data_IF_895594036466
#
_entry.id   IF_895594036466
#
_cell.length_a   1.000
_cell.length_b   1.000
_cell.length_c   1.000
_cell.angle_alpha   90.00
_cell.angle_beta   90.00
_cell.angle_gamma   90.00
#
_symmetry.space_group_name_H-M   'P 1'
#
loop_
_entity.id
_entity.type
_entity.pdbx_description
1 polymer ?
#
# COMPACT_ATOMS: atom_id res chain seq x y z
N UNK A 1 -33.69 10.63 5.54
CA UNK A 1 -32.94 10.82 4.55
C UNK A 1 -31.00 10.90 4.88
N UNK A 2 -31.05 9.77 4.11
CA UNK A 2 -29.60 9.47 3.77
C UNK A 2 -28.71 10.20 3.03
N UNK A 3 -27.62 11.28 3.15
CA UNK A 3 -27.07 11.85 2.11
C UNK A 3 -25.96 11.00 1.80
N UNK A 4 -25.62 11.06 0.44
CA UNK A 4 -24.64 10.37 -0.54
C UNK A 4 -23.22 9.89 0.41
N UNK A 5 -22.67 9.08 -0.69
CA UNK A 5 -21.35 8.40 0.25
C UNK A 5 -20.28 9.39 -0.99
N UNK A 6 -19.05 10.94 0.02
CA UNK A 6 -18.89 11.58 -1.00
C UNK A 6 -17.28 11.66 0.12
N UNK A 7 -17.39 10.49 1.25
CA UNK A 7 -16.31 10.36 2.27
C UNK A 7 -15.27 9.62 1.42
N UNK A 8 -15.59 8.42 0.15
CA UNK A 8 -15.15 7.51 -0.08
C UNK A 8 -13.42 7.54 -1.27
N UNK A 9 -13.37 8.65 -1.61
CA UNK A 9 -12.71 8.93 -2.68
C UNK A 9 -10.98 9.40 -2.13
N UNK A 10 -11.01 10.63 -1.00
CA UNK A 10 -10.43 11.31 -0.37
C UNK A 10 -9.00 9.92 0.46
N UNK A 11 -10.26 9.60 1.11
CA UNK A 11 -9.45 8.04 1.83
C UNK A 11 -8.84 7.41 1.23
N UNK A 12 -9.31 6.64 -0.04
CA UNK A 12 -8.56 5.83 -0.93
C UNK A 12 -7.72 6.95 -1.30
N UNK A 13 -7.29 8.15 -1.91
CA UNK A 13 -5.84 8.50 -2.18
C UNK A 13 -5.32 8.93 -1.28
N UNK A 14 -5.61 9.00 0.14
CA UNK A 14 -4.34 8.69 1.32
C UNK A 14 -3.77 7.64 1.49
N UNK A 15 -4.68 6.86 1.22
CA UNK A 15 -4.49 5.22 1.23
C UNK A 15 -3.47 4.75 0.56
N UNK A 16 -3.51 5.65 -0.77
CA UNK A 16 -2.67 5.32 -2.02
C UNK A 16 -1.35 6.00 -2.04
N UNK A 17 -1.44 7.00 -1.78
CA UNK A 17 -0.52 7.84 -1.07
C UNK A 17 0.82 7.54 0.00
N UNK A 18 0.32 7.01 1.26
CA UNK A 18 0.42 6.29 1.64
C UNK A 18 1.07 4.84 1.61
N UNK A 19 0.40 4.35 0.78
CA UNK A 19 1.09 2.85 0.16
C UNK A 19 2.39 3.03 -0.44
N UNK A 20 1.93 3.93 -1.61
CA UNK A 20 3.70 4.74 -2.36
C UNK A 20 4.55 4.85 -1.67
N UNK A 21 4.43 5.73 -0.26
CA UNK A 21 5.34 6.32 1.02
C UNK A 21 5.88 5.25 1.74
N UNK A 22 5.18 4.39 1.76
CA UNK A 22 5.75 3.37 2.98
C UNK A 22 6.29 2.30 2.10
N UNK A 23 6.16 1.71 0.95
CA UNK A 23 6.83 0.71 0.40
C UNK A 23 8.06 1.42 -0.50
N UNK A 24 9.00 0.15 -0.50
CA UNK A 24 10.35 0.67 -1.62
C UNK A 24 10.17 -0.54 -3.17
N UNK A 25 10.41 -0.13 -3.67
CA UNK A 25 10.86 -1.12 -4.92
C UNK A 25 11.67 -1.06 -5.08
N UNK A 26 12.58 -2.30 -5.10
CA UNK A 26 14.45 -2.60 -5.30
C UNK A 26 14.72 -3.78 -6.10
N UNK A 27 14.90 -3.03 -7.78
CA UNK A 27 14.71 -4.23 -8.96
C UNK A 27 16.25 -5.04 -8.32
N UNK A 28 15.66 -6.06 -8.19
CA UNK A 28 17.27 -7.10 -7.82
C UNK A 28 17.99 -7.89 -9.13
N UNK A 29 19.42 -6.73 -9.26
CA UNK A 29 20.25 -6.89 -10.73
C UNK A 29 19.81 -7.45 -11.80
N UNK A 30 20.26 -8.36 -12.54
CA UNK A 30 19.95 -8.97 -13.82
C UNK A 30 18.41 -9.31 -14.47
N UNK A 31 18.04 -10.09 -12.98
CA UNK A 31 16.86 -10.57 -12.69
C UNK A 31 15.53 -9.78 -12.90
N UNK A 32 14.43 -10.05 -13.63
CA UNK A 32 13.46 -9.80 -13.32
C UNK A 32 12.73 -9.68 -12.17
N UNK A 33 13.29 -9.88 -10.99
CA UNK A 33 12.29 -10.11 -9.87
C UNK A 33 12.49 -8.40 -9.12
N UNK A 34 11.28 -7.89 -8.69
CA UNK A 34 11.15 -6.66 -7.95
C UNK A 34 10.88 -6.81 -6.57
N UNK A 35 11.72 -6.38 -5.59
CA UNK A 35 11.62 -6.87 -4.00
C UNK A 35 10.92 -5.54 -3.63
N UNK A 36 9.64 -5.72 -3.10
CA UNK A 36 8.55 -4.67 -2.31
C UNK A 36 9.19 -4.84 -1.02
N UNK A 37 9.61 -3.80 -0.18
CA UNK A 37 10.13 -3.25 1.28
C UNK A 37 8.94 -2.58 1.96
N UNK A 38 8.20 -3.20 2.60
CA UNK A 38 7.46 -2.42 3.69
C UNK A 38 7.92 -1.44 4.79
N UNK A 39 8.43 -0.88 5.01
CA UNK A 39 8.41 0.22 6.05
C UNK A 39 7.66 0.37 7.30
N UNK A 40 7.85 -0.91 8.17
CA UNK A 40 6.69 -0.37 9.40
C UNK A 40 6.56 0.52 10.09
N UNK A 41 7.62 1.11 10.15
CA UNK A 41 7.33 2.81 11.05
C UNK A 41 6.93 4.01 10.66
N UNK A 42 6.80 3.79 9.29
CA UNK A 42 6.16 4.87 8.48
C UNK A 42 4.79 4.62 8.43
N UNK A 43 4.83 3.09 8.44
CA UNK A 43 3.11 2.38 8.68
C UNK A 43 2.43 3.24 9.89
N UNK A 44 3.29 2.84 10.72
CA UNK A 44 2.55 3.30 12.19
C UNK A 44 2.33 4.83 12.47
N UNK A 45 3.73 5.24 11.89
CA UNK A 45 3.37 6.68 12.37
C UNK A 45 2.24 7.69 11.29
N UNK A 46 1.99 6.51 9.89
CA UNK A 46 0.88 7.30 9.00
C UNK A 46 -0.87 6.98 9.78
N UNK A 47 -0.82 5.58 10.48
CA UNK A 47 -1.98 4.87 10.88
C UNK A 47 -2.21 5.72 12.11
N UNK A 48 -1.27 6.42 13.11
CA UNK A 48 -1.25 7.04 14.18
C UNK A 48 -1.99 8.09 13.93
N UNK A 49 -1.74 8.85 12.94
CA UNK A 49 -1.95 10.18 12.51
C UNK A 49 -3.73 10.49 11.93
N UNK A 50 -3.50 9.28 10.88
CA UNK A 50 -4.88 9.09 10.48
C UNK A 50 -6.18 8.29 10.79
N UNK A 51 -5.73 7.49 12.41
CA UNK A 51 -6.50 6.99 13.27
C UNK A 51 -6.72 5.79 12.62
N UNK A 52 -6.48 5.14 11.77
CA UNK A 52 -6.35 3.60 10.96
C UNK A 52 -5.54 2.51 12.05
N UNK A 53 -6.48 1.69 12.19
CA UNK A 53 -5.46 0.46 12.91
C UNK A 53 -4.28 -0.33 12.31
N UNK A 54 -3.80 -0.17 12.45
CA UNK A 54 -1.95 -0.60 12.22
C UNK A 54 -1.95 -2.09 11.56
N UNK A 55 -2.90 -2.88 12.13
CA UNK A 55 -2.53 -4.14 11.50
C UNK A 55 -3.53 -4.53 10.49
N UNK A 56 -4.45 -4.10 10.19
CA UNK A 56 -5.58 -3.77 9.28
C UNK A 56 -4.56 -3.07 7.84
N UNK A 57 -4.37 -1.79 7.88
CA UNK A 57 -3.43 -1.37 6.95
C UNK A 57 -2.52 -2.46 6.48
N UNK A 58 -1.50 -2.57 7.70
CA UNK A 58 -0.55 -3.50 6.88
C UNK A 58 -0.71 -4.51 6.17
N UNK A 59 -1.71 -5.45 6.61
CA UNK A 59 -2.48 -6.65 5.62
C UNK A 59 -2.81 -6.53 4.69
N UNK A 60 -3.83 -5.06 4.44
CA UNK A 60 -4.00 -4.78 3.45
C UNK A 60 -2.90 -4.50 2.37
N UNK A 61 -1.96 -3.62 2.57
CA UNK A 61 -0.77 -3.09 1.69
C UNK A 61 -0.22 -4.09 1.77
N UNK A 62 0.37 -5.45 2.40
CA UNK A 62 1.40 -6.50 2.07
C UNK A 62 -0.01 -7.11 0.91
N UNK A 63 -1.14 -7.24 1.01
CA UNK A 63 -2.03 -8.07 -0.09
C UNK A 63 -2.20 -7.17 -1.32
N UNK A 64 -1.60 -5.73 -1.37
CA UNK A 64 -1.82 -5.03 -2.67
C UNK A 64 -0.22 -4.90 -3.38
N UNK A 65 0.57 -5.23 -2.21
CA UNK A 65 2.06 -5.76 -2.94
C UNK A 65 1.80 -7.10 -3.72
N UNK A 66 1.21 -8.39 -3.22
CA UNK A 66 1.38 -8.86 -3.76
C UNK A 66 0.65 -9.26 -5.23
N UNK A 67 -0.39 -8.51 -5.64
CA UNK A 67 -1.43 -8.06 -6.43
C UNK A 67 -0.21 -7.55 -7.43
N UNK A 68 0.37 -6.18 -7.14
CA UNK A 68 1.84 -5.62 -7.81
C UNK A 68 2.80 -6.54 -8.86
N UNK A 69 2.87 -7.07 -7.47
CA UNK A 69 4.09 -8.65 -8.06
C UNK A 69 3.59 -9.57 -8.89
N UNK A 70 2.25 -9.95 -8.68
CA UNK A 70 1.87 -10.46 -9.93
C UNK A 70 2.03 -9.80 -11.64
N UNK A 71 1.27 -8.76 -11.36
CA UNK A 71 1.04 -8.23 -12.19
C UNK A 71 2.84 -8.03 -13.18
N UNK A 72 4.03 -8.19 -12.55
CA UNK A 72 4.86 -7.67 -13.03
C UNK A 72 6.07 -9.56 -13.44
N UNK A 73 4.89 -10.37 -12.91
CA UNK A 73 5.09 -12.14 -13.61
C UNK A 73 4.46 -12.14 -14.49
N UNK A 74 3.27 -11.78 -15.05
CA UNK A 74 2.69 -12.16 -15.72
C UNK A 74 2.91 -12.35 -17.46
N UNK A 75 4.48 -11.26 -17.53
CA UNK A 75 4.63 -10.82 -18.30
C UNK A 75 6.03 -11.20 -19.49
N UNK A 76 6.24 -12.75 -18.67
CA UNK A 76 7.24 -13.47 -19.34
C UNK A 76 7.00 -14.73 -20.02
#
# INVERSE_FOLDING_TARGET
MVMPLESDDEEVLELFNAFLLVHSFKIQGMSSFVDVELNYSALKDFCQKHHYDTLEIFELFKSASLVVSSCFLDHE
#
